data_IF_725494693558
#
_entry.id   IF_725494693558
#
_cell.length_a   1.000
_cell.length_b   1.000
_cell.length_c   1.000
_cell.angle_alpha   90.00
_cell.angle_beta   90.00
_cell.angle_gamma   90.00
#
_symmetry.space_group_name_H-M   'P 1'
#
loop_
_entity.id
_entity.type
_entity.pdbx_description
1 polymer ?
#
# COMPACT_ATOMS: atom_id res chain seq x y z
N UNK A 1 -17.00 -1.71 -26.58
CA UNK A 1 -16.27 -1.24 -25.56
C UNK A 1 -16.45 -2.68 -24.31
N UNK A 2 -15.22 -3.21 -24.32
CA UNK A 2 -15.27 -4.72 -23.74
C UNK A 2 -14.68 -3.83 -22.17
N UNK A 3 -15.74 -3.81 -21.15
CA UNK A 3 -15.12 -3.34 -19.53
C UNK A 3 -14.36 -4.99 -19.28
N UNK A 4 -13.14 -4.95 -19.63
CA UNK A 4 -12.42 -5.99 -18.76
C UNK A 4 -11.25 -5.40 -17.98
N UNK A 5 -12.20 -4.21 -17.19
CA UNK A 5 -11.05 -4.42 -16.06
C UNK A 5 -11.02 -5.08 -14.73
N UNK A 6 -10.68 -6.37 -15.40
CA UNK A 6 -9.82 -6.83 -14.33
C UNK A 6 -8.48 -6.15 -13.59
N UNK A 7 -9.31 -6.05 -12.65
CA UNK A 7 -7.97 -5.09 -11.88
C UNK A 7 -6.55 -5.71 -12.16
N UNK A 8 -5.62 -5.76 -12.74
CA UNK A 8 -4.27 -6.16 -13.11
C UNK A 8 -3.75 -5.90 -11.39
N UNK A 9 -3.94 -7.10 -10.83
CA UNK A 9 -2.96 -7.27 -9.66
C UNK A 9 -1.47 -7.60 -9.88
N UNK A 10 -0.64 -6.64 -10.06
CA UNK A 10 0.43 -7.16 -11.28
C UNK A 10 1.41 -7.71 -9.52
N UNK A 11 1.68 -9.30 -9.75
CA UNK A 11 2.57 -9.49 -8.82
C UNK A 11 2.04 -9.72 -7.68
N UNK A 12 1.36 -9.34 -7.22
CA UNK A 12 0.78 -8.82 -5.97
C UNK A 12 -0.64 -10.11 -5.46
N UNK A 13 -0.13 -10.92 -4.67
CA UNK A 13 -0.95 -12.17 -4.18
C UNK A 13 -1.82 -11.77 -3.16
N UNK A 14 -3.29 -10.78 -3.77
CA UNK A 14 -4.43 -10.66 -2.71
C UNK A 14 -4.27 -11.24 -1.29
N UNK A 15 -4.53 -12.41 -1.56
CA UNK A 15 -4.79 -13.42 -0.69
C UNK A 15 -3.56 -13.17 0.27
N UNK A 16 -2.25 -13.35 -0.47
CA UNK A 16 -1.10 -13.37 0.51
C UNK A 16 -1.11 -11.74 1.11
N UNK A 17 -1.41 -10.67 0.73
CA UNK A 17 -1.28 -9.26 1.16
C UNK A 17 -2.27 -9.23 2.12
N UNK A 18 -3.22 -10.05 2.24
CA UNK A 18 -4.21 -10.18 3.35
C UNK A 18 -3.61 -10.53 4.54
N UNK A 19 -2.99 -11.31 4.33
CA UNK A 19 -2.52 -11.98 5.09
C UNK A 19 -1.23 -11.44 6.11
N UNK A 20 -0.49 -11.01 4.81
CA UNK A 20 0.25 -9.92 5.76
C UNK A 20 -0.29 -8.88 6.92
N UNK A 21 -1.36 -8.16 6.10
CA UNK A 21 -2.39 -7.70 6.83
C UNK A 21 -2.61 -7.79 7.87
N UNK A 22 -3.07 -8.69 8.30
CA UNK A 22 -3.63 -9.72 9.61
C UNK A 22 -2.69 -10.17 10.29
N UNK A 23 -1.37 -10.48 10.08
CA UNK A 23 -0.16 -10.35 10.95
C UNK A 23 0.32 -9.18 11.17
N UNK A 24 0.17 -8.43 10.15
CA UNK A 24 0.21 -6.98 10.98
C UNK A 24 -0.26 -6.23 11.89
N UNK A 25 -1.51 -6.19 11.90
CA UNK A 25 -2.40 -6.21 12.69
C UNK A 25 -2.57 -6.87 14.12
N UNK A 26 -2.47 -7.95 14.08
CA UNK A 26 -1.96 -9.24 15.29
C UNK A 26 -0.89 -8.76 16.33
N UNK A 27 0.23 -8.61 15.46
CA UNK A 27 1.21 -7.80 16.27
C UNK A 27 1.21 -6.29 17.04
N UNK A 28 0.74 -5.75 16.29
CA UNK A 28 0.15 -4.49 16.68
C UNK A 28 -1.24 -4.04 17.80
N UNK A 29 -1.50 -5.51 18.10
CA UNK A 29 -2.59 -5.74 19.41
C UNK A 29 -2.00 -6.25 20.59
N UNK A 30 -0.76 -7.00 20.12
CA UNK A 30 -0.30 -7.75 21.04
C UNK A 30 1.06 -6.98 21.68
N UNK A 31 1.30 -5.52 20.62
CA UNK A 31 2.76 -5.01 21.07
C UNK A 31 1.75 -3.39 22.17
N UNK A 32 2.24 -3.21 23.10
CA UNK A 32 1.79 -2.46 24.28
C UNK A 32 2.20 -0.84 23.73
N UNK A 33 3.15 -0.68 22.96
CA UNK A 33 4.05 0.50 22.59
C UNK A 33 3.09 1.30 21.28
N UNK A 34 3.69 2.50 21.05
CA UNK A 34 3.72 3.35 20.21
C UNK A 34 3.26 2.84 19.11
N UNK A 35 2.13 2.93 18.34
CA UNK A 35 1.81 2.39 17.15
C UNK A 35 2.46 3.06 16.17
N UNK A 36 3.16 2.52 14.98
CA UNK A 36 4.23 3.51 13.94
C UNK A 36 2.80 3.78 13.68
N UNK A 37 2.86 4.61 12.53
CA UNK A 37 1.87 5.58 11.93
C UNK A 37 2.07 4.87 10.56
N UNK A 38 2.97 3.72 10.00
CA UNK A 38 3.14 3.10 8.89
C UNK A 38 3.96 1.61 9.50
N UNK A 39 3.20 0.31 9.04
CA UNK A 39 4.21 -1.18 9.15
C UNK A 39 4.44 -1.97 7.72
N UNK A 40 5.48 -1.60 8.00
CA UNK A 40 5.85 -2.66 6.25
C UNK A 40 5.84 -4.25 6.38
N UNK A 41 5.11 -4.22 5.40
CA UNK A 41 4.19 -5.79 5.21
C UNK A 41 5.17 -6.74 4.22
N UNK A 42 5.70 -6.04 3.17
CA UNK A 42 6.47 -6.73 2.23
C UNK A 42 7.81 -6.21 1.63
N UNK A 43 8.58 -6.46 1.24
CA UNK A 43 9.62 -5.89 0.68
C UNK A 43 10.46 -6.62 -0.05
N UNK A 44 10.82 -5.68 -1.47
CA UNK A 44 11.25 -6.16 -2.66
C UNK A 44 12.78 -5.89 -2.63
N UNK A 45 13.55 -6.88 -2.95
CA UNK A 45 15.08 -6.63 -2.99
C UNK A 45 15.33 -5.90 -4.27
N UNK A 46 15.24 -4.21 -4.49
CA UNK A 46 15.74 -3.65 -5.16
C UNK A 46 17.32 -2.62 -5.33
N UNK A 47 18.04 -3.35 -6.08
CA UNK A 47 19.33 -3.08 -5.74
C UNK A 47 19.77 -1.74 -6.20
N UNK A 48 18.95 -1.61 -7.49
CA UNK A 48 19.06 -0.38 -8.40
C UNK A 48 17.04 -0.20 -9.06
N UNK A 49 16.91 1.42 -9.11
CA UNK A 49 15.67 1.45 -9.58
C UNK A 49 15.18 0.87 -10.72
N UNK A 50 16.40 0.30 -11.45
CA UNK A 50 16.14 -0.32 -12.98
C UNK A 50 15.57 -1.44 -12.52
N UNK A 51 15.48 -2.25 -11.56
CA UNK A 51 15.28 -3.65 -11.11
C UNK A 51 13.91 -3.67 -10.92
N UNK A 52 12.91 -2.37 -10.32
CA UNK A 52 11.92 -2.19 -10.13
C UNK A 52 11.26 -1.52 -11.40
N UNK A 53 11.71 -0.89 -12.49
CA UNK A 53 11.45 -0.49 -13.53
C UNK A 53 11.16 -1.85 -14.47
N UNK A 54 12.52 -2.69 -14.44
CA UNK A 54 12.41 -4.41 -14.96
C UNK A 54 11.45 -5.25 -14.44
N UNK A 55 10.71 -4.91 -13.34
CA UNK A 55 9.27 -5.20 -12.63
C UNK A 55 8.02 -4.84 -12.83
N UNK A 56 8.15 -3.60 -13.18
CA UNK A 56 6.48 -3.06 -14.07
C UNK A 56 7.01 -3.08 -15.40
N UNK A 57 7.84 -2.72 -16.10
CA UNK A 57 8.15 -2.81 -17.74
C UNK A 57 7.49 -4.17 -18.04
N UNK A 58 7.56 -5.70 -17.34
CA UNK A 58 6.01 -6.16 -17.64
C UNK A 58 4.97 -6.07 -18.08
N UNK A 59 4.59 -4.65 -17.39
CA UNK A 59 3.68 -4.41 -17.12
C UNK A 59 2.88 -3.03 -17.59
N UNK A 60 3.55 -2.37 -18.70
CA UNK A 60 3.79 -1.73 -19.50
C UNK A 60 3.90 -0.23 -18.92
N UNK A 61 5.13 0.08 -18.82
CA UNK A 61 5.63 1.61 -18.28
C UNK A 61 5.86 2.36 -19.30
N UNK A 62 4.89 3.28 -19.95
CA UNK A 62 5.50 4.38 -21.05
C UNK A 62 6.64 4.53 -20.94
N UNK A 63 6.70 5.61 -20.16
CA UNK A 63 8.23 6.29 -19.56
C UNK A 63 9.00 5.95 -18.81
N UNK A 64 9.92 5.46 -19.05
CA UNK A 64 11.12 4.51 -18.12
C UNK A 64 12.10 5.77 -17.26
N UNK A 65 11.15 6.39 -16.35
CA UNK A 65 11.90 7.38 -15.88
C UNK A 65 11.25 7.02 -14.19
N UNK A 66 12.26 7.94 -13.27
CA UNK A 66 11.59 7.59 -11.67
C UNK A 66 10.41 7.95 -11.77
N UNK A 67 9.65 9.41 -11.80
CA UNK A 67 8.21 9.53 -11.94
C UNK A 67 7.45 9.26 -12.32
N UNK A 68 7.36 8.44 -13.81
CA UNK A 68 6.13 7.76 -14.21
C UNK A 68 6.19 6.50 -13.21
N UNK A 69 7.69 5.82 -12.86
CA UNK A 69 7.92 4.60 -12.29
C UNK A 69 7.08 4.81 -10.53
N UNK A 70 7.06 6.45 -10.21
CA UNK A 70 6.25 6.49 -8.57
C UNK A 70 4.55 6.69 -8.66
N UNK A 71 4.36 7.32 -10.08
CA UNK A 71 2.94 7.51 -10.58
C UNK A 71 2.53 6.23 -10.50
N UNK A 72 3.00 5.20 -11.13
CA UNK A 72 2.51 3.58 -11.59
C UNK A 72 2.68 2.83 -10.05
N UNK A 73 3.61 3.41 -8.64
CA UNK A 73 3.50 2.44 -7.88
C UNK A 73 2.49 2.75 -7.11
N UNK A 74 2.21 4.20 -6.72
CA UNK A 74 1.16 5.26 -6.53
C UNK A 74 -0.16 4.83 -6.59
N UNK A 75 -0.83 4.89 -7.76
CA UNK A 75 -2.01 3.86 -8.52
C UNK A 75 -2.15 2.54 -8.05
N UNK A 76 -0.97 1.39 -8.52
CA UNK A 76 -1.07 0.27 -7.59
C UNK A 76 -1.69 0.33 -6.08
N UNK A 77 -0.89 1.15 -5.48
CA UNK A 77 -1.06 1.22 -3.64
C UNK A 77 -3.04 1.32 -3.66
N UNK A 78 -3.30 2.40 -4.18
CA UNK A 78 -4.43 2.67 -4.67
C UNK A 78 -5.49 1.99 -4.93
N UNK A 79 -5.14 1.04 -5.86
CA UNK A 79 -6.12 -0.01 -6.65
C UNK A 79 -6.06 -1.24 -5.38
N UNK A 80 -5.05 -1.39 -4.92
CA UNK A 80 -4.85 -2.83 -4.02
C UNK A 80 -5.75 -2.24 -2.46
N UNK A 81 -5.28 -0.93 -1.98
CA UNK A 81 -6.18 -0.35 -1.07
C UNK A 81 -7.37 -0.41 -1.01
N UNK A 82 -8.11 -0.20 -2.14
CA UNK A 82 -9.62 -0.11 -2.30
C UNK A 82 -10.10 -1.65 -2.46
N UNK A 83 -8.90 -2.92 -2.91
CA UNK A 83 -9.71 -4.32 -2.77
C UNK A 83 -9.13 -4.86 -1.44
N UNK A 84 -8.21 -4.16 -1.06
CA UNK A 84 -8.15 -4.95 0.58
C UNK A 84 -8.90 -4.02 1.78
N UNK A 85 -10.12 -2.84 1.30
CA UNK A 85 -9.94 -2.18 2.41
C UNK A 85 -9.32 -1.50 3.28
N UNK A 86 -7.75 -1.27 3.08
CA UNK A 86 -7.20 -0.99 3.90
C UNK A 86 -6.02 0.19 3.08
N UNK A 87 -5.51 1.37 3.99
CA UNK A 87 -4.34 2.37 3.28
C UNK A 87 -3.20 1.67 3.32
N UNK A 88 -2.50 1.75 1.83
CA UNK A 88 -1.14 1.03 1.67
C UNK A 88 -0.59 1.99 0.95
N UNK A 89 1.00 1.70 1.11
CA UNK A 89 1.44 2.98 0.46
C UNK A 89 2.77 2.45 -0.52
N UNK A 90 3.47 2.56 -1.05
CA UNK A 90 5.14 1.92 -1.88
C UNK A 90 6.01 3.22 -0.87
N UNK A 91 6.91 2.57 -0.56
CA UNK A 91 7.93 3.79 -0.11
C UNK A 91 9.06 3.02 -0.12
N UNK A 92 10.36 3.41 0.29
CA UNK A 92 11.79 2.73 0.00
C UNK A 92 12.25 3.00 1.59
N UNK A 93 12.84 1.29 2.02
CA UNK A 93 13.36 1.56 3.10
C UNK A 93 14.61 2.13 3.65
N UNK A 94 15.25 1.97 4.62
CA UNK A 94 16.84 2.94 4.47
C UNK A 94 17.37 2.35 4.16
N UNK A 95 17.64 1.04 4.00
CA UNK A 95 18.33 0.31 2.62
C UNK A 95 18.50 0.77 1.62
N UNK A 96 17.43 0.95 1.24
CA UNK A 96 16.79 1.44 -0.76
C UNK A 96 16.10 0.66 -1.41
N UNK A 97 15.30 -0.52 -0.43
CA UNK A 97 14.39 -1.25 -1.17
C UNK A 97 12.81 -1.56 -0.81
N UNK A 98 12.52 -1.58 -2.05
CA UNK A 98 11.13 -1.15 -2.37
C UNK A 98 10.15 -2.08 -1.02
N UNK A 99 9.60 -0.93 -0.21
CA UNK A 99 8.84 -1.42 1.05
C UNK A 99 7.03 -1.35 0.02
N UNK A 100 6.46 -2.17 0.69
CA UNK A 100 4.92 -2.28 0.95
C UNK A 100 4.60 -2.10 2.45
N UNK A 101 3.76 -1.07 2.66
CA UNK A 101 3.48 -0.25 3.75
C UNK A 101 2.32 -0.12 4.05
N UNK A 102 1.41 -0.22 5.24
CA UNK A 102 0.25 -0.52 5.95
C UNK A 102 0.26 0.84 6.64
N UNK A 103 -0.81 1.77 6.51
CA UNK A 103 -0.88 3.01 6.78
C UNK A 103 -2.04 2.59 7.80
N UNK A 104 -1.52 2.68 9.23
CA UNK A 104 -2.40 2.89 10.62
C UNK A 104 -3.03 4.43 10.49
N UNK A 105 -4.55 4.00 10.16
CA UNK A 105 -5.47 5.20 10.52
C UNK A 105 -5.18 5.86 12.44
N UNK A 106 -4.56 6.88 12.60
CA UNK A 106 -4.37 7.01 13.94
C UNK A 106 -5.62 7.00 14.46
N UNK A 107 -5.66 6.40 15.62
CA UNK A 107 -6.38 6.27 16.43
C UNK A 107 -6.77 7.40 17.49
N UNK A 108 -6.26 8.52 17.60
CA UNK A 108 -6.49 9.87 17.98
C UNK A 108 -8.02 10.42 17.15
N UNK A 109 -8.45 9.71 15.86
CA UNK A 109 -10.04 10.27 15.74
C UNK A 109 -10.91 9.52 15.99
N UNK A 110 -11.09 9.30 17.10
CA UNK A 110 -12.76 8.71 17.44
C UNK A 110 -13.93 9.12 16.52
N UNK A 111 -14.07 7.97 16.90
CA UNK A 111 -15.85 8.11 15.47
C UNK A 111 -16.75 9.62 15.63
N UNK A 112 -16.46 10.55 17.31
CA UNK A 112 -17.19 11.18 17.67
C UNK A 112 -17.60 12.54 17.33
N UNK A 113 -16.55 13.04 15.91
CA UNK A 113 -16.92 14.19 15.38
C UNK A 113 -17.68 14.37 14.36
N UNK A 114 -18.65 13.38 13.83
CA UNK A 114 -19.34 13.19 13.16
C UNK A 114 -20.90 13.22 13.75
N UNK A 115 -20.87 13.79 15.10
CA UNK A 115 -22.53 14.10 16.04
C UNK A 115 -22.65 15.66 15.18
N UNK A 116 -23.46 15.24 13.78
CA UNK A 116 -24.45 16.01 12.91
C UNK A 116 -24.70 17.42 13.99
N UNK A 117 -24.62 18.50 14.20
CA UNK A 117 -25.95 19.45 14.68
C UNK A 117 -26.78 19.35 13.77
N UNK A 118 -28.05 18.77 14.10
CA UNK A 118 -29.10 19.17 13.96
C UNK A 118 -29.79 20.21 14.72
N UNK A 119 -29.52 21.35 14.29
CA UNK A 119 -30.86 22.37 15.21
C UNK A 119 -31.95 22.10 15.20
N UNK A 120 -32.68 22.35 16.77
CA UNK A 120 -34.08 22.53 16.55
C UNK A 120 -34.18 23.70 17.88
#
# INVERSE_FOLDING_TARGET
MNMDDSVKIYGLCLERLKHQIKNAKDRLAAETRTTPDHVLLESYYTGESEDIIDILELYDLEEKTFESLREKLNDLAYTVSVLVSETLTFGFTEEGHLGLYLSIPDRSLSPSAFAVNHSA
#
